data_IF_996665442344
#
_entry.id   IF_996665442344
#
_cell.length_a   1.000
_cell.length_b   1.000
_cell.length_c   1.000
_cell.angle_alpha   90.00
_cell.angle_beta   90.00
_cell.angle_gamma   90.00
#
_symmetry.space_group_name_H-M   'P 1'
#
loop_
_entity.id
_entity.type
_entity.pdbx_description
1 polymer ?
#
# COMPACT_ATOMS: atom_id res chain seq x y z
N UNK A 1 -48.16 51.16 -66.42
CA UNK A 1 -49.32 51.89 -65.12
C UNK A 1 -48.57 52.35 -64.37
N UNK A 2 -48.34 53.68 -64.27
CA UNK A 2 -47.78 54.77 -63.27
C UNK A 2 -48.28 54.44 -61.91
N UNK A 3 -47.59 53.92 -61.26
CA UNK A 3 -47.39 55.79 -59.93
C UNK A 3 -46.36 55.63 -59.36
N UNK A 4 -45.25 56.88 -59.56
CA UNK A 4 -44.09 57.20 -58.74
C UNK A 4 -44.21 57.72 -57.51
N UNK A 5 -43.25 58.13 -56.80
CA UNK A 5 -42.46 59.33 -56.14
C UNK A 5 -40.99 58.35 -55.09
N UNK A 6 -40.30 59.57 -55.17
CA UNK A 6 -38.85 59.70 -54.35
C UNK A 6 -39.01 60.61 -53.23
N UNK A 7 -38.75 60.17 -51.95
CA UNK A 7 -37.70 61.34 -51.60
C UNK A 7 -38.40 61.89 -50.51
N UNK A 8 -37.89 63.08 -49.55
CA UNK A 8 -36.16 62.84 -48.87
C UNK A 8 -36.09 62.85 -47.44
N UNK A 9 -35.43 62.60 -46.73
CA UNK A 9 -34.04 62.96 -46.10
C UNK A 9 -34.31 64.50 -45.00
N UNK A 10 -33.16 64.43 -43.82
CA UNK A 10 -32.66 65.27 -43.17
C UNK A 10 -33.81 66.09 -42.35
N UNK A 11 -32.99 65.70 -40.94
CA UNK A 11 -33.07 66.77 -39.57
C UNK A 11 -32.75 66.65 -38.23
N UNK A 12 -32.28 67.64 -37.40
CA UNK A 12 -31.31 67.40 -36.02
C UNK A 12 -32.02 67.57 -35.06
N UNK A 13 -31.99 67.30 -33.95
CA UNK A 13 -31.69 67.47 -32.53
C UNK A 13 -32.98 67.70 -31.83
N UNK A 14 -32.64 67.97 -30.20
CA UNK A 14 -32.73 67.06 -29.13
C UNK A 14 -33.38 67.46 -27.81
N UNK A 15 -34.14 66.09 -27.08
CA UNK A 15 -34.19 66.61 -25.73
C UNK A 15 -34.14 65.50 -24.49
N UNK A 16 -33.93 65.99 -23.55
CA UNK A 16 -33.46 65.55 -22.21
C UNK A 16 -34.24 64.27 -21.40
N UNK A 17 -33.62 63.53 -20.71
CA UNK A 17 -33.86 62.75 -19.41
C UNK A 17 -34.99 61.63 -19.08
N UNK A 18 -34.51 61.19 -18.86
CA UNK A 18 -34.63 60.47 -17.41
C UNK A 18 -33.65 59.36 -17.33
N UNK A 19 -33.13 59.20 -16.27
CA UNK A 19 -32.19 58.14 -14.88
C UNK A 19 -32.98 57.34 -15.03
N UNK A 20 -33.05 56.08 -14.61
CA UNK A 20 -33.61 54.87 -13.95
C UNK A 20 -32.54 54.03 -14.35
N UNK A 21 -31.69 53.66 -13.04
CA UNK A 21 -30.85 52.59 -13.28
C UNK A 21 -31.73 51.58 -12.67
N UNK A 22 -30.90 50.28 -13.32
CA UNK A 22 -30.57 48.80 -13.09
C UNK A 22 -29.59 48.29 -13.03
N UNK A 23 -28.76 48.25 -11.65
CA UNK A 23 -27.46 47.41 -10.92
C UNK A 23 -27.84 46.17 -12.08
N UNK A 24 -27.23 45.75 -12.58
CA UNK A 24 -26.99 44.43 -13.40
C UNK A 24 -25.37 44.46 -12.89
N UNK A 25 -24.94 43.98 -11.35
CA UNK A 25 -24.03 42.98 -11.04
C UNK A 25 -23.82 41.82 -11.73
N UNK A 26 -22.74 41.92 -12.76
CA UNK A 26 -22.09 40.18 -12.97
C UNK A 26 -21.07 39.61 -12.21
N UNK A 27 -21.76 38.65 -11.57
CA UNK A 27 -21.35 37.96 -10.55
C UNK A 27 -20.12 37.42 -11.73
N UNK A 28 -19.09 37.87 -11.66
CA UNK A 28 -17.44 37.00 -12.27
C UNK A 28 -17.56 36.00 -11.32
N UNK A 29 -17.25 34.67 -11.32
CA UNK A 29 -16.63 33.75 -10.15
C UNK A 29 -15.49 33.55 -11.09
N UNK A 30 -14.83 34.13 -9.97
CA UNK A 30 -13.39 33.94 -10.16
C UNK A 30 -13.29 31.99 -9.42
N UNK A 31 -12.81 30.94 -10.94
CA UNK A 31 -12.69 30.02 -10.43
C UNK A 31 -10.72 30.42 -10.13
N UNK A 32 -10.50 30.88 -9.10
CA UNK A 32 -9.05 30.46 -8.31
C UNK A 32 -9.20 28.98 -7.98
N UNK A 33 -7.64 28.79 -9.23
CA UNK A 33 -7.48 27.49 -8.44
C UNK A 33 -7.19 26.78 -7.33
N UNK A 34 -7.88 26.04 -6.58
CA UNK A 34 -7.88 25.63 -5.55
C UNK A 34 -6.65 24.84 -5.74
N UNK A 35 -5.29 25.39 -5.03
CA UNK A 35 -4.19 24.60 -4.48
C UNK A 35 -5.08 23.48 -3.77
N UNK A 36 -4.68 22.03 -4.50
CA UNK A 36 -4.99 20.82 -4.00
C UNK A 36 -3.74 21.14 -2.95
N UNK A 37 -3.53 21.57 -2.21
CA UNK A 37 -2.64 21.32 -0.44
C UNK A 37 -2.15 20.06 -0.58
N UNK A 38 -0.97 19.83 -0.20
CA UNK A 38 -0.71 18.61 0.84
C UNK A 38 -2.01 18.11 1.15
N UNK A 39 -2.00 17.05 1.67
CA UNK A 39 -2.79 16.45 2.97
C UNK A 39 -2.38 16.84 3.96
N UNK A 40 -2.92 17.60 4.89
CA UNK A 40 -2.55 18.63 5.56
C UNK A 40 -2.85 17.93 6.91
N UNK A 41 -1.83 17.55 7.72
CA UNK A 41 -1.32 16.62 8.88
C UNK A 41 -2.88 17.22 10.24
N UNK A 42 -2.79 18.78 10.10
CA UNK A 42 -3.85 19.47 10.89
C UNK A 42 -5.13 19.23 10.34
N UNK A 43 -5.57 18.98 9.25
CA UNK A 43 -7.35 18.69 8.82
C UNK A 43 -7.06 17.01 9.26
N UNK A 44 -6.66 16.00 9.61
CA UNK A 44 -6.64 14.84 9.72
C UNK A 44 -7.04 15.19 11.63
N UNK A 45 -5.96 16.20 12.24
CA UNK A 45 -5.98 16.05 13.57
C UNK A 45 -7.52 16.43 14.08
N UNK A 46 -7.68 17.40 12.93
CA UNK A 46 -8.84 18.00 13.68
C UNK A 46 -10.20 17.18 13.27
N UNK A 47 -10.09 16.64 11.99
CA UNK A 47 -11.18 15.49 11.88
C UNK A 47 -11.59 14.41 12.37
N UNK A 48 -10.37 14.17 13.17
CA UNK A 48 -10.57 12.79 14.79
C UNK A 48 -10.74 13.62 15.59
N UNK A 49 -10.70 14.54 16.13
CA UNK A 49 -11.31 15.58 16.90
C UNK A 49 -12.85 15.84 16.83
N UNK A 50 -13.34 16.34 15.77
CA UNK A 50 -14.62 16.58 15.63
C UNK A 50 -15.96 15.84 15.10
N UNK A 51 -15.69 14.33 14.73
CA UNK A 51 -16.46 13.35 14.55
C UNK A 51 -17.85 12.74 15.94
N UNK A 52 -18.96 13.13 15.80
CA UNK A 52 -19.72 12.25 16.32
C UNK A 52 -20.12 11.25 15.88
N UNK A 53 -19.85 9.97 16.52
CA UNK A 53 -20.89 8.44 16.23
C UNK A 53 -22.35 8.84 15.38
N UNK A 54 -22.34 8.21 13.86
CA UNK A 54 -23.70 8.39 12.81
C UNK A 54 -24.03 7.26 12.62
N UNK A 55 -24.67 6.74 13.09
CA UNK A 55 -25.14 5.18 12.17
C UNK A 55 -25.89 5.42 10.53
N UNK A 56 -25.29 4.51 10.09
CA UNK A 56 -25.52 3.90 8.37
C UNK A 56 -24.52 3.18 7.79
N UNK A 57 -24.99 2.44 6.88
CA UNK A 57 -24.22 0.81 6.45
C UNK A 57 -22.83 1.48 6.17
N UNK A 58 -22.48 0.83 6.96
CA UNK A 58 -20.74 1.10 7.10
C UNK A 58 -19.90 2.23 6.18
N UNK A 59 -20.30 3.30 7.34
CA UNK A 59 -19.57 4.85 6.92
C UNK A 59 -18.17 4.04 7.45
N UNK A 60 -17.24 4.58 6.85
CA UNK A 60 -15.58 4.52 6.78
C UNK A 60 -15.61 5.50 8.15
N UNK A 61 -14.73 5.12 9.41
CA UNK A 61 -14.50 5.25 10.31
C UNK A 61 -13.59 6.99 9.77
N UNK A 62 -13.67 8.04 11.09
CA UNK A 62 -13.45 9.33 10.49
C UNK A 62 -12.08 9.29 10.37
N UNK A 63 -11.38 9.93 9.39
CA UNK A 63 -10.25 9.43 8.44
C UNK A 63 -9.69 8.67 8.01
N UNK A 64 -10.38 7.83 7.42
CA UNK A 64 -9.99 6.83 7.14
C UNK A 64 -10.54 7.48 5.40
N UNK A 65 -11.59 7.77 4.79
CA UNK A 65 -11.71 8.17 3.27
C UNK A 65 -10.37 9.10 3.05
N UNK A 66 -9.75 8.91 2.02
CA UNK A 66 -9.04 9.66 1.27
C UNK A 66 -9.66 11.00 0.88
N UNK A 67 -10.04 10.55 -0.37
CA UNK A 67 -11.14 11.02 -0.83
C UNK A 67 -11.17 10.44 -2.22
N UNK A 68 -12.04 11.35 -3.37
CA UNK A 68 -12.26 10.90 -4.53
C UNK A 68 -11.02 11.22 -5.77
N UNK A 69 -10.40 10.84 -6.61
CA UNK A 69 -9.55 11.01 -7.56
C UNK A 69 -9.51 10.83 -9.02
N UNK A 70 -9.00 11.64 -10.10
CA UNK A 70 -8.97 10.72 -11.39
C UNK A 70 -7.96 10.09 -11.33
N UNK A 71 -7.94 8.71 -12.02
CA UNK A 71 -6.99 8.12 -12.18
C UNK A 71 -5.71 8.89 -13.55
N UNK A 72 -4.34 8.67 -12.99
CA UNK A 72 -3.53 9.25 -14.26
C UNK A 72 -3.32 9.01 -15.54
N UNK A 73 -2.60 9.26 -16.42
CA UNK A 73 -2.23 8.91 -18.11
C UNK A 73 -0.50 8.47 -17.67
N UNK A 74 -0.41 7.27 -17.86
CA UNK A 74 -1.16 5.77 -17.80
C UNK A 74 -1.07 6.06 -16.00
N UNK A 75 -2.01 5.02 -15.78
CA UNK A 75 -2.86 4.87 -14.61
C UNK A 75 -1.86 3.97 -14.00
N UNK A 76 -1.97 3.09 -14.36
CA UNK A 76 -1.10 1.53 -13.67
C UNK A 76 0.19 1.39 -14.36
N UNK A 77 1.30 1.17 -13.22
CA UNK A 77 2.63 1.49 -13.22
C UNK A 77 3.18 -0.09 -13.20
N UNK A 78 2.63 -0.68 -12.01
CA UNK A 78 2.82 -2.10 -11.68
C UNK A 78 1.50 -2.95 -11.26
N UNK A 79 1.15 -3.67 -10.83
CA UNK A 79 0.29 -4.65 -10.34
C UNK A 79 -0.26 -4.01 -9.31
N UNK A 80 0.81 -3.84 -8.63
CA UNK A 80 0.59 -2.99 -7.01
C UNK A 80 1.09 -1.95 -6.79
N UNK A 81 0.89 -1.00 -7.78
CA UNK A 81 1.44 0.82 -8.38
C UNK A 81 1.06 1.15 -9.08
N UNK A 82 -0.32 2.00 -8.88
CA UNK A 82 -1.10 2.94 -9.72
C UNK A 82 -0.59 4.57 -9.03
N UNK A 83 -1.45 5.64 -10.55
CA UNK A 83 -1.23 6.78 -10.19
C UNK A 83 -2.15 7.55 -10.17
N UNK A 84 -2.76 8.28 -9.38
CA UNK A 84 -3.83 9.58 -9.55
C UNK A 84 -3.54 11.10 -9.96
N UNK A 85 -4.17 11.91 -10.06
CA UNK A 85 -4.03 13.33 -10.24
C UNK A 85 -4.27 14.13 -9.24
N UNK A 86 -2.86 15.28 -8.52
CA UNK A 86 -2.70 15.65 -7.49
C UNK A 86 -2.32 15.09 -6.60
N UNK A 87 -1.68 13.39 -6.63
CA UNK A 87 -1.21 13.17 -5.29
C UNK A 87 0.44 13.10 -6.35
N UNK A 88 1.02 13.61 -5.74
CA UNK A 88 2.76 13.58 -6.20
C UNK A 88 3.24 12.01 -5.85
N UNK A 89 3.95 11.19 -6.95
CA UNK A 89 4.55 10.55 -7.22
C UNK A 89 3.27 9.15 -7.44
N UNK A 90 4.28 8.07 -6.80
CA UNK A 90 2.88 6.59 -7.10
C UNK A 90 2.41 6.39 -5.71
N UNK A 91 0.97 5.43 -5.73
CA UNK A 91 0.71 4.77 -4.51
C UNK A 91 1.13 3.73 -3.82
N UNK A 92 1.60 3.61 -3.01
CA UNK A 92 1.52 2.11 -2.05
C UNK A 92 0.25 1.21 -1.98
N UNK A 93 -0.13 0.32 -2.36
CA UNK A 93 -1.18 -0.25 -2.72
C UNK A 93 -1.37 -0.86 -1.00
N UNK A 94 -2.51 -1.35 -0.15
CA UNK A 94 -2.18 -2.02 0.93
C UNK A 94 -2.56 -3.62 0.30
N UNK A 95 -2.31 -4.57 1.58
CA UNK A 95 -2.30 -5.44 1.63
C UNK A 95 -1.86 -6.86 0.45
N UNK A 96 -1.19 -5.90 -0.68
CA UNK A 96 -0.55 -6.44 -2.34
C UNK A 96 0.53 -6.59 -1.86
N UNK A 97 1.37 -7.11 -2.56
CA UNK A 97 2.48 -7.26 -3.30
C UNK A 97 2.89 -7.99 -4.16
N UNK A 98 2.32 -7.79 -5.38
CA UNK A 98 2.57 -8.36 -7.03
C UNK A 98 3.81 -8.39 -7.52
N UNK A 99 4.01 -9.73 -8.29
CA UNK A 99 5.77 -10.14 -8.30
C UNK A 99 6.01 -8.60 -9.68
N UNK A 100 7.86 -8.57 -9.28
CA UNK A 100 8.00 -7.61 -10.21
C UNK A 100 7.92 -7.67 -11.76
N UNK A 101 7.71 -6.99 -12.50
CA UNK A 101 7.23 -6.83 -14.16
C UNK A 101 8.95 -6.38 -14.78
N UNK A 102 9.35 -7.20 -15.75
CA UNK A 102 10.57 -6.98 -16.32
C UNK A 102 11.17 -5.44 -16.83
N UNK A 103 11.53 -5.08 -16.38
CA UNK A 103 11.93 -3.31 -16.31
C UNK A 103 13.26 -3.09 -17.66
N UNK A 104 14.02 -4.20 -17.80
CA UNK A 104 14.99 -4.32 -18.34
C UNK A 104 15.26 -5.10 -19.57
N UNK A 105 16.23 -4.70 -20.89
CA UNK A 105 16.35 -5.78 -21.73
C UNK A 105 17.74 -6.91 -20.87
N UNK A 106 18.44 -6.34 -20.15
CA UNK A 106 19.22 -7.30 -19.58
C UNK A 106 18.37 -8.78 -18.41
N UNK A 107 17.72 -8.37 -17.94
CA UNK A 107 16.65 -9.34 -17.02
C UNK A 107 16.24 -9.91 -18.23
N UNK A 108 15.70 -9.44 -18.82
CA UNK A 108 14.67 -10.23 -20.44
C UNK A 108 15.64 -11.39 -20.64
N UNK A 109 16.76 -11.44 -21.22
CA UNK A 109 17.97 -11.84 -21.97
C UNK A 109 18.37 -12.90 -20.99
N UNK A 110 18.90 -12.56 -19.38
CA UNK A 110 18.83 -13.44 -18.16
C UNK A 110 17.25 -14.56 -18.11
N UNK A 111 16.80 -14.07 -18.27
CA UNK A 111 15.20 -15.11 -18.37
C UNK A 111 15.21 -15.63 -19.56
N UNK A 112 15.58 -15.35 -20.86
CA UNK A 112 15.84 -16.24 -21.98
C UNK A 112 16.71 -17.68 -21.80
N UNK A 113 17.50 -17.09 -20.31
CA UNK A 113 18.10 -19.17 -20.90
C UNK A 113 17.25 -19.92 -19.80
N UNK A 114 16.24 -19.15 -19.69
CA UNK A 114 15.26 -20.40 -18.65
C UNK A 114 14.61 -19.83 -17.12
N UNK A 115 13.09 -20.14 -17.08
CA UNK A 115 13.01 -19.30 -15.73
C UNK A 115 13.92 -20.01 -14.59
N UNK A 116 13.79 -21.53 -14.04
CA UNK A 116 14.79 -21.89 -13.04
C UNK A 116 16.11 -21.31 -13.12
N UNK A 117 16.90 -21.54 -14.04
CA UNK A 117 18.01 -20.46 -13.87
C UNK A 117 18.04 -19.18 -13.94
N UNK A 118 17.23 -18.12 -14.39
CA UNK A 118 16.92 -17.59 -13.86
C UNK A 118 16.89 -17.08 -12.61
N UNK A 119 15.73 -17.90 -11.90
CA UNK A 119 15.56 -17.55 -10.67
C UNK A 119 16.50 -17.99 -9.31
N UNK A 120 17.36 -18.84 -9.94
CA UNK A 120 18.40 -19.36 -9.62
C UNK A 120 19.64 -18.67 -8.77
N UNK A 121 19.79 -18.28 -10.27
CA UNK A 121 20.54 -16.59 -10.57
C UNK A 121 20.44 -15.53 -9.33
N UNK A 122 19.38 -14.87 -9.91
CA UNK A 122 18.86 -13.69 -8.49
C UNK A 122 18.82 -14.44 -7.38
N UNK A 123 18.33 -15.71 -6.82
CA UNK A 123 18.90 -15.88 -5.46
C UNK A 123 20.26 -16.27 -5.16
N UNK A 124 21.20 -16.11 -5.80
CA UNK A 124 22.78 -16.61 -5.43
C UNK A 124 22.95 -15.29 -4.86
N UNK A 125 23.69 -15.65 -3.43
CA UNK A 125 23.83 -14.33 -2.35
C UNK A 125 22.67 -14.22 -1.31
N UNK A 126 21.65 -13.98 -1.13
CA UNK A 126 20.57 -14.17 -0.90
C UNK A 126 19.84 -14.86 -0.12
N UNK A 127 19.81 -14.90 1.60
CA UNK A 127 19.40 -15.39 2.37
C UNK A 127 17.76 -15.58 2.75
N UNK A 128 17.37 -14.79 1.83
CA UNK A 128 15.93 -14.26 1.79
C UNK A 128 15.04 -14.61 0.58
N UNK A 129 13.58 -14.50 0.54
CA UNK A 129 12.95 -14.54 -0.73
C UNK A 129 13.23 -13.27 -1.43
N UNK A 130 13.60 -13.49 -3.00
CA UNK A 130 14.21 -12.60 -3.35
C UNK A 130 12.90 -11.68 -4.05
N UNK A 131 13.28 -10.76 -4.72
CA UNK A 131 12.24 -9.96 -6.11
C UNK A 131 12.61 -9.70 -7.56
N UNK A 132 12.21 -10.76 -8.23
CA UNK A 132 12.59 -11.09 -9.70
C UNK A 132 11.53 -10.40 -10.41
N UNK A 133 11.71 -9.92 -11.47
CA UNK A 133 10.70 -9.43 -12.75
C UNK A 133 10.18 -11.40 -13.15
N UNK A 134 8.65 -11.71 -13.08
CA UNK A 134 8.44 -13.07 -13.78
C UNK A 134 7.08 -12.87 -14.88
N UNK A 135 6.89 -13.83 -15.49
CA UNK A 135 5.49 -13.53 -16.69
C UNK A 135 4.58 -13.22 -15.55
N UNK A 136 4.46 -13.54 -14.12
CA UNK A 136 3.11 -12.98 -14.14
C UNK A 136 2.85 -11.97 -13.08
N UNK A 137 4.74 -11.04 -12.88
CA UNK A 137 4.31 -9.87 -12.99
C UNK A 137 3.99 -9.06 -14.14
N UNK A 138 4.19 -9.39 -15.24
CA UNK A 138 3.42 -9.07 -16.16
C UNK A 138 2.10 -9.03 -16.22
N UNK A 139 1.69 -10.70 -16.24
CA UNK A 139 -0.04 -10.24 -16.36
C UNK A 139 -0.23 -9.91 -15.05
N UNK A 140 -0.26 -9.71 -14.25
CA UNK A 140 -0.45 -8.68 -13.13
C UNK A 140 -0.49 -7.53 -13.53
N UNK A 141 0.20 -6.92 -13.77
CA UNK A 141 -0.09 -5.62 -14.66
C UNK A 141 -0.93 -5.44 -15.53
N UNK A 142 -1.34 -6.40 -16.66
CA UNK A 142 -1.65 -6.65 -17.22
C UNK A 142 -3.44 -6.38 -17.21
N UNK A 143 -3.90 -7.78 -15.74
CA UNK A 143 -4.88 -7.40 -15.48
C UNK A 143 -5.45 -6.34 -14.77
N UNK A 144 -4.39 -5.51 -14.26
CA UNK A 144 -4.78 -4.47 -13.79
C UNK A 144 -5.56 -3.43 -14.37
N UNK A 145 -4.53 -3.12 -15.66
CA UNK A 145 -5.20 -2.41 -16.85
C UNK A 145 -6.41 -2.66 -17.36
N UNK A 146 -6.66 -4.11 -17.52
CA UNK A 146 -7.83 -4.45 -17.93
C UNK A 146 -8.85 -4.22 -16.63
N UNK A 147 -8.49 -4.43 -15.29
CA UNK A 147 -9.66 -3.90 -14.15
C UNK A 147 -9.58 -2.59 -14.03
N UNK A 148 -8.81 -1.56 -14.64
CA UNK A 148 -9.15 -0.26 -14.52
C UNK A 148 -9.55 0.12 -15.88
N UNK A 149 -10.43 -0.72 -16.82
CA UNK A 149 -10.70 -0.06 -18.22
C UNK A 149 -12.21 0.69 -17.98
N UNK A 150 -12.15 1.41 -18.30
CA UNK A 150 -13.74 2.54 -18.13
C UNK A 150 -13.32 3.10 -17.51
N UNK A 151 -12.87 3.12 -16.06
CA UNK A 151 -12.83 3.51 -14.90
C UNK A 151 -11.79 4.99 -14.87
N UNK A 152 -12.81 6.53 -14.59
CA UNK A 152 -12.38 7.57 -14.60
C UNK A 152 -11.97 7.98 -13.22
N UNK A 153 -12.31 7.24 -12.19
CA UNK A 153 -12.34 8.21 -10.87
C UNK A 153 -12.26 7.07 -9.61
N UNK A 154 -11.06 6.88 -9.07
CA UNK A 154 -11.67 6.08 -7.29
C UNK A 154 -11.29 6.60 -6.70
N UNK A 155 -11.89 6.09 -5.20
CA UNK A 155 -11.80 6.44 -4.06
C UNK A 155 -11.14 5.70 -2.98
N UNK A 156 -9.95 6.99 -2.79
CA UNK A 156 -9.06 6.11 -2.07
C UNK A 156 -9.06 6.35 -0.42
N UNK A 157 -8.46 5.47 -0.01
CA UNK A 157 -9.19 4.96 1.67
C UNK A 157 -7.87 4.27 1.85
N UNK A 158 -7.48 4.61 3.39
CA UNK A 158 -6.21 4.10 4.38
C UNK A 158 -6.81 2.85 5.13
N UNK A 159 -6.15 2.26 5.59
CA UNK A 159 -6.38 0.92 6.42
C UNK A 159 -6.83 1.25 8.13
N UNK A 160 -5.87 2.60 8.38
CA UNK A 160 -5.73 2.82 9.42
C UNK A 160 -5.35 4.99 9.85
N UNK A 161 -5.97 5.79 10.72
CA UNK A 161 -6.03 6.70 10.52
C UNK A 161 -4.43 7.56 10.82
N UNK A 162 -3.68 6.66 11.48
CA UNK A 162 -2.24 7.15 11.98
C UNK A 162 -1.62 6.79 10.84
N UNK A 163 -1.57 5.73 9.86
CA UNK A 163 -0.77 5.24 9.52
C UNK A 163 -0.86 5.72 7.61
N UNK A 164 -0.10 6.77 7.41
CA UNK A 164 -0.65 7.72 5.93
C UNK A 164 0.47 7.37 4.93
N UNK A 165 1.02 7.53 5.47
CA UNK A 165 2.82 6.95 4.30
C UNK A 165 3.58 6.22 4.69
N UNK A 166 3.88 5.31 3.49
CA UNK A 166 5.22 4.37 4.07
C UNK A 166 6.53 5.05 4.23
N UNK A 167 7.77 4.04 4.80
CA UNK A 167 8.92 4.80 4.53
C UNK A 167 9.68 5.55 3.37
N UNK A 168 9.15 4.82 2.45
CA UNK A 168 9.87 5.88 1.11
C UNK A 168 8.44 7.37 0.28
N UNK A 169 7.51 7.34 1.80
CA UNK A 169 6.69 8.80 1.44
C UNK A 169 5.96 8.68 0.41
N UNK A 170 5.72 7.65 -0.08
CA UNK A 170 4.20 7.02 -0.85
C UNK A 170 3.09 6.77 0.11
N UNK A 171 1.97 7.09 -0.52
CA UNK A 171 0.70 7.23 0.07
C UNK A 171 0.17 6.04 0.57
N UNK A 172 -0.22 5.36 1.71
CA UNK A 172 -0.64 4.09 2.09
C UNK A 172 -2.16 4.09 1.66
N UNK A 173 -2.51 3.21 0.94
CA UNK A 173 -3.93 2.87 0.55
C UNK A 173 -4.58 1.58 -0.29
N UNK A 174 -5.96 1.79 0.50
CA UNK A 174 -7.27 0.90 -0.30
C UNK A 174 -7.45 1.84 -1.91
N UNK A 175 -7.44 1.05 -3.07
CA UNK A 175 -8.45 1.88 -4.44
C UNK A 175 -9.45 1.17 -4.59
N UNK A 176 -10.58 1.93 -4.03
CA UNK A 176 -12.25 1.57 -4.44
C UNK A 176 -13.08 2.01 -5.58
N UNK A 177 -13.16 1.11 -6.25
CA UNK A 177 -13.67 1.72 -7.60
C UNK A 177 -15.35 1.61 -8.17
N UNK A 178 -16.09 2.31 -7.89
CA UNK A 178 -17.41 2.23 -8.51
C UNK A 178 -18.18 1.34 -10.07
N UNK A 179 -18.40 0.42 -9.57
CA UNK A 179 -18.99 -0.83 -10.89
C UNK A 179 -20.41 -0.56 -10.20
N UNK A 180 -21.59 -0.31 -11.71
CA UNK A 180 -22.81 -0.81 -11.31
C UNK A 180 -23.46 -0.68 -9.64
N UNK A 181 -23.32 0.99 -9.38
CA UNK A 181 -23.73 1.14 -7.72
C UNK A 181 -22.82 0.43 -6.48
N UNK A 182 -21.90 -0.01 -6.92
CA UNK A 182 -21.34 -0.87 -5.83
C UNK A 182 -19.87 -0.20 -5.68
N UNK A 183 -19.13 -0.25 -4.67
CA UNK A 183 -17.39 -0.32 -4.86
C UNK A 183 -17.46 -1.60 -4.47
N UNK A 184 -15.93 -1.62 -5.32
CA UNK A 184 -15.20 -2.48 -5.28
C UNK A 184 -13.84 -2.64 -4.48
N UNK A 185 -13.33 -3.09 -3.83
CA UNK A 185 -12.07 -2.66 -3.38
C UNK A 185 -10.43 -3.62 -4.30
N UNK A 186 -10.02 -2.84 -5.35
CA UNK A 186 -9.11 -3.52 -6.17
C UNK A 186 -8.18 -4.42 -5.65
N UNK A 187 -7.72 -4.12 -4.13
CA UNK A 187 -6.50 -4.80 -3.63
C UNK A 187 -6.93 -6.08 -3.25
N UNK A 188 -8.21 -6.15 -2.92
CA UNK A 188 -9.10 -7.38 -2.21
C UNK A 188 -9.23 -7.98 -3.79
N UNK A 189 -9.59 -7.37 -5.17
CA UNK A 189 -9.47 -8.04 -6.18
C UNK A 189 -8.64 -8.82 -6.90
N UNK A 190 -7.52 -8.01 -6.75
CA UNK A 190 -6.21 -8.18 -6.83
C UNK A 190 -5.78 -9.87 -6.72
N UNK A 191 -6.38 -9.82 -5.03
CA UNK A 191 -5.96 -11.04 -4.42
C UNK A 191 -6.75 -12.24 -4.57
N UNK A 192 -8.20 -11.77 -5.15
CA UNK A 192 -9.12 -12.82 -5.41
C UNK A 192 -9.00 -13.40 -6.79
N UNK A 193 -8.21 -12.19 -7.84
CA UNK A 193 -8.05 -13.24 -9.48
C UNK A 193 -6.04 -13.80 -9.03
N UNK A 194 -5.85 -13.99 -7.98
CA UNK A 194 -5.23 -14.51 -7.96
C UNK A 194 -3.32 -13.83 -8.37
N UNK A 195 -3.69 -12.67 -8.25
CA UNK A 195 -2.08 -11.50 -9.02
C UNK A 195 -1.41 -11.21 -7.82
N UNK A 196 -1.82 -11.25 -6.22
CA UNK A 196 -0.81 -11.06 -5.87
C UNK A 196 -1.35 -12.07 -4.00
N UNK A 197 -0.37 -12.38 -3.23
CA UNK A 197 -0.95 -13.11 -1.66
C UNK A 197 -1.27 -12.25 -1.19
N UNK A 198 -1.68 -12.55 -0.31
CA UNK A 198 -2.21 -11.22 1.06
C UNK A 198 -1.27 -10.95 1.74
N UNK A 199 -0.66 -9.50 1.06
CA UNK A 199 0.47 -9.18 1.64
C UNK A 199 0.57 -8.99 3.18
N UNK A 200 0.43 -9.52 4.55
CA UNK A 200 0.11 -9.01 5.60
C UNK A 200 2.04 -8.55 6.43
N UNK A 201 3.13 -8.26 5.41
CA UNK A 201 3.98 -8.07 6.16
C UNK A 201 4.31 -6.81 7.10
N UNK A 202 3.30 -5.72 7.15
CA UNK A 202 3.61 -4.69 7.51
C UNK A 202 2.22 -4.67 8.42
N UNK A 203 1.24 -5.80 8.59
CA UNK A 203 0.04 -5.45 9.64
C UNK A 203 -0.39 -6.77 9.11
N UNK A 204 -2.04 -6.85 9.58
CA UNK A 204 -3.02 -7.29 9.32
C UNK A 204 -3.74 -5.98 8.81
N UNK A 205 -4.66 -6.03 7.70
CA UNK A 205 -5.78 -4.98 7.28
C UNK A 205 -6.86 -4.55 8.56
N UNK A 206 -6.79 -3.61 9.10
CA UNK A 206 -7.64 -3.37 10.59
C UNK A 206 -9.12 -3.62 9.40
N UNK A 207 -9.25 -3.40 8.27
CA UNK A 207 -10.53 -3.39 7.99
C UNK A 207 -11.48 -3.95 6.87
N UNK A 208 -9.86 -4.70 6.09
CA UNK A 208 -10.32 -5.83 5.25
C UNK A 208 -9.91 -7.41 5.25
N UNK A 209 -9.23 -7.53 6.86
CA UNK A 209 -8.59 -8.80 6.65
C UNK A 209 -9.54 -9.98 6.35
N UNK A 210 -10.81 -10.34 6.74
CA UNK A 210 -11.35 -11.57 6.54
C UNK A 210 -11.55 -11.35 4.54
N UNK A 211 -11.97 -10.07 4.19
CA UNK A 211 -12.09 -10.39 2.85
C UNK A 211 -10.68 -10.67 2.25
N UNK A 212 -9.61 -10.23 2.19
CA UNK A 212 -8.25 -10.69 1.96
C UNK A 212 -8.30 -12.13 2.27
N UNK A 213 -8.53 -12.80 3.48
CA UNK A 213 -8.34 -13.96 3.67
C UNK A 213 -9.46 -14.73 2.73
N UNK A 214 -10.37 -14.56 2.74
CA UNK A 214 -11.46 -15.05 1.68
C UNK A 214 -10.90 -14.85 0.45
N UNK A 215 -10.51 -14.00 -0.11
CA UNK A 215 -9.95 -14.08 -1.77
C UNK A 215 -8.75 -14.62 -1.97
N UNK A 216 -7.99 -14.93 -1.05
CA UNK A 216 -6.88 -15.89 -1.30
C UNK A 216 -7.25 -17.65 -1.26
N UNK A 217 -7.90 -17.71 -0.02
CA UNK A 217 -8.25 -18.59 -0.29
C UNK A 217 -8.75 -19.29 -1.73
N UNK A 218 -10.08 -18.03 -2.19
CA UNK A 218 -10.04 -18.95 -3.11
C UNK A 218 -9.64 -18.69 -4.55
N UNK A 219 -8.89 -17.86 -4.43
CA UNK A 219 -7.74 -18.25 -5.66
C UNK A 219 -6.58 -18.96 -5.62
N UNK A 220 -6.61 -19.60 -4.37
CA UNK A 220 -5.81 -21.30 -4.38
C UNK A 220 -6.58 -22.05 -4.31
N UNK A 221 -7.97 -22.45 -4.10
CA UNK A 221 -8.33 -23.38 -4.53
C UNK A 221 -9.12 -23.07 -6.36
N UNK A 222 -9.35 -22.39 -7.13
CA UNK A 222 -9.03 -22.00 -7.97
C UNK A 222 -7.91 -22.07 -9.16
N UNK A 223 -7.06 -22.35 -7.92
CA UNK A 223 -5.78 -22.55 -8.97
C UNK A 223 -5.39 -21.15 -9.80
N UNK A 224 -5.32 -20.06 -9.49
CA UNK A 224 -5.45 -18.66 -10.36
C UNK A 224 -4.07 -17.75 -9.98
N UNK A 225 -3.68 -17.65 -10.95
CA UNK A 225 -2.39 -16.76 -11.17
C UNK A 225 -1.15 -16.92 -9.83
N UNK A 226 -1.13 -17.17 -9.01
CA UNK A 226 0.47 -17.19 -8.12
C UNK A 226 0.19 -18.58 -7.63
N UNK A 227 -1.26 -19.11 -7.92
CA UNK A 227 -1.73 -20.39 -7.36
C UNK A 227 -1.85 -21.40 -8.45
N UNK A 228 -1.49 -21.02 -9.85
CA UNK A 228 -1.60 -21.94 -10.71
C UNK A 228 -0.08 -22.72 -11.13
N UNK A 229 0.25 -23.49 -10.71
CA UNK A 229 1.68 -24.70 -10.67
C UNK A 229 2.00 -24.47 -12.19
N UNK A 230 1.10 -24.41 -13.20
CA UNK A 230 1.77 -24.09 -14.75
C UNK A 230 2.25 -23.03 -15.06
N UNK A 231 2.46 -21.75 -13.52
CA UNK A 231 2.61 -20.50 -14.52
C UNK A 231 3.97 -20.39 -13.87
N UNK A 232 4.58 -19.58 -14.58
CA UNK A 232 5.76 -18.53 -13.71
C UNK A 232 5.95 -18.24 -13.21
N UNK A 233 6.12 -18.24 -11.51
CA UNK A 233 5.63 -17.22 -10.71
C UNK A 233 6.63 -17.40 -9.49
N UNK A 234 7.46 -16.95 -8.71
CA UNK A 234 7.74 -17.05 -7.39
C UNK A 234 7.40 -18.54 -6.25
N UNK A 235 8.41 -19.39 -6.44
CA UNK A 235 7.84 -21.08 -5.53
C UNK A 235 7.80 -20.99 -4.40
N UNK A 236 8.25 -20.17 -3.94
CA UNK A 236 8.32 -19.66 -1.98
C UNK A 236 6.83 -19.06 -1.74
N UNK A 237 5.80 -18.83 -1.93
CA UNK A 237 4.20 -18.14 -1.19
C UNK A 237 4.25 -18.67 0.33
N UNK A 238 4.51 -20.02 0.50
CA UNK A 238 4.17 -20.38 1.76
C UNK A 238 5.26 -20.20 2.71
N UNK A 239 6.80 -20.12 2.72
CA UNK A 239 7.69 -19.26 3.06
C UNK A 239 7.34 -18.02 3.58
N UNK A 240 6.99 -17.32 2.64
CA UNK A 240 6.66 -16.01 2.60
C UNK A 240 5.09 -15.30 3.39
N UNK A 241 4.04 -16.35 3.19
CA UNK A 241 3.32 -16.32 3.97
C UNK A 241 3.55 -16.04 5.40
N UNK A 242 3.94 -17.38 6.06
CA UNK A 242 5.01 -17.82 7.24
C UNK A 242 5.48 -16.66 7.97
N UNK A 243 6.65 -15.94 7.20
CA UNK A 243 7.43 -14.78 7.47
C UNK A 243 6.48 -13.77 7.66
N UNK A 244 5.32 -13.02 6.73
CA UNK A 244 4.46 -11.88 6.84
C UNK A 244 3.99 -11.96 8.20
N UNK A 245 2.89 -13.41 7.79
CA UNK A 245 2.00 -13.15 9.25
C UNK A 245 2.51 -13.04 10.65
N UNK A 246 4.26 -13.50 10.83
CA UNK A 246 4.74 -13.53 11.95
C UNK A 246 5.24 -12.23 11.68
N UNK A 247 5.31 -11.41 11.43
CA UNK A 247 5.66 -9.94 11.11
C UNK A 247 4.01 -9.38 11.81
N UNK A 248 3.08 -9.70 11.08
CA UNK A 248 1.96 -8.88 11.30
C UNK A 248 1.65 -9.50 12.96
N UNK A 249 1.80 -10.62 13.43
CA UNK A 249 1.86 -10.86 14.46
C UNK A 249 2.44 -10.33 15.80
N UNK A 250 3.36 -9.63 15.81
CA UNK A 250 4.35 -8.93 16.22
C UNK A 250 3.51 -7.28 16.58
N UNK A 251 2.96 -7.03 15.11
CA UNK A 251 2.52 -5.81 15.21
C UNK A 251 1.12 -5.65 16.18
N UNK A 252 0.31 -7.05 15.55
CA UNK A 252 -1.01 -6.78 15.69
C UNK A 252 -0.83 -6.84 17.32
N UNK A 253 -0.57 -7.70 18.08
CA UNK A 253 0.11 -8.04 19.48
C UNK A 253 -0.02 -6.52 20.23
N UNK A 254 1.53 -5.90 19.54
CA UNK A 254 1.92 -4.48 20.19
C UNK A 254 0.41 -3.61 20.08
N UNK A 255 -0.35 -3.29 19.42
CA UNK A 255 -1.26 -2.66 19.10
C UNK A 255 -2.37 -3.03 20.28
N UNK A 256 -2.68 -4.23 20.34
CA UNK A 256 -3.24 -4.61 21.58
C UNK A 256 -2.67 -4.79 22.92
N UNK A 257 -1.61 -4.50 23.21
CA UNK A 257 -1.37 -4.18 24.14
C UNK A 257 -0.80 -2.42 24.69
N UNK A 258 -0.77 -1.85 23.39
CA UNK A 258 -0.35 -0.12 23.63
C UNK A 258 -2.15 0.28 23.55
N UNK A 259 -3.20 -0.45 23.75
CA UNK A 259 -4.61 -0.17 23.82
C UNK A 259 -5.15 0.64 24.83
N UNK A 260 -5.26 2.07 24.88
CA UNK A 260 -5.11 2.97 26.07
C UNK A 260 -3.91 3.34 26.55
N UNK A 261 -2.71 3.57 26.59
CA UNK A 261 -1.89 3.69 26.83
C UNK A 261 -0.87 4.60 26.21
N UNK A 262 -1.22 5.50 26.58
CA UNK A 262 -0.47 6.64 25.73
C UNK A 262 1.32 6.85 25.67
N UNK A 263 1.81 5.68 26.56
CA UNK A 263 3.20 5.81 26.51
C UNK A 263 3.91 4.67 25.26
N UNK A 264 2.79 4.33 24.89
CA UNK A 264 2.70 3.05 23.84
C UNK A 264 3.10 3.67 22.22
N UNK A 265 3.99 3.49 21.85
CA UNK A 265 4.29 4.42 20.06
C UNK A 265 4.59 3.48 19.31
N UNK A 266 4.17 3.14 18.25
CA UNK A 266 4.33 2.52 16.73
C UNK A 266 5.10 4.24 16.28
N UNK A 267 6.13 3.84 16.03
CA UNK A 267 6.96 4.91 14.94
C UNK A 267 6.93 5.12 13.77
N UNK A 268 5.98 4.53 13.15
CA UNK A 268 4.54 4.19 11.73
C UNK A 268 4.10 5.22 11.88
N UNK A 269 3.08 5.65 13.00
CA UNK A 269 2.21 6.46 13.22
C UNK A 269 2.94 7.89 13.07
N UNK A 270 2.12 8.61 12.37
CA UNK A 270 2.63 10.13 11.91
C UNK A 270 2.91 11.23 13.07
N UNK A 271 1.74 10.70 14.30
CA UNK A 271 1.67 11.30 15.54
C UNK A 271 3.02 11.31 16.87
N UNK A 272 3.69 10.07 16.06
CA UNK A 272 5.21 9.29 16.89
C UNK A 272 5.98 10.49 17.34
N UNK A 273 6.63 11.49 16.34
CA UNK A 273 7.62 12.19 16.83
C UNK A 273 7.06 12.83 18.38
N UNK A 274 5.69 14.01 17.69
CA UNK A 274 5.49 14.75 18.44
C UNK A 274 4.79 14.14 20.07
N UNK A 275 3.81 12.70 20.36
CA UNK A 275 3.91 12.31 21.37
C UNK A 275 5.42 12.20 21.72
N UNK A 276 6.39 11.92 21.65
CA UNK A 276 7.57 12.05 22.18
C UNK A 276 7.96 12.76 22.90
N UNK A 277 7.96 13.58 22.03
CA UNK A 277 8.29 15.22 22.76
C UNK A 277 7.79 15.26 23.39
N UNK A 278 5.91 15.52 23.61
CA UNK A 278 5.34 15.69 25.01
C UNK A 278 5.72 14.68 25.95
N UNK A 279 6.19 13.50 25.85
CA UNK A 279 7.13 12.44 26.82
C UNK A 279 8.68 12.57 27.27
N UNK A 280 9.19 13.79 26.85
CA UNK A 280 10.54 13.76 26.82
C UNK A 280 10.81 13.67 28.58
N UNK A 281 11.75 13.13 28.93
CA UNK A 281 12.19 12.55 30.49
C UNK A 281 11.51 11.72 30.63
N UNK A 282 10.18 10.88 30.18
CA UNK A 282 9.27 9.77 30.98
C UNK A 282 9.63 8.88 30.08
N UNK A 283 9.09 7.29 30.70
CA UNK A 283 9.70 6.08 30.07
C UNK A 283 8.28 5.73 29.02
N UNK A 284 8.87 5.29 27.78
CA UNK A 284 8.17 4.83 26.31
C UNK A 284 8.16 3.57 26.29
N UNK A 285 7.09 3.13 25.53
CA UNK A 285 7.46 1.24 24.93
C UNK A 285 7.25 1.85 23.11
N UNK A 286 8.62 1.52 22.57
CA UNK A 286 7.82 1.67 20.89
C UNK A 286 8.23 0.56 20.21
N UNK A 287 7.88 0.56 18.87
CA UNK A 287 7.91 -0.52 18.60
C UNK A 287 8.04 -0.03 16.68
N UNK A 288 9.04 -0.75 16.13
CA UNK A 288 9.93 -0.17 15.12
C UNK A 288 10.68 -1.23 14.73
N UNK A 289 11.01 -0.92 13.33
CA UNK A 289 11.98 -1.60 12.53
C UNK A 289 13.30 -1.54 13.15
N UNK A 290 14.55 -2.24 13.27
CA UNK A 290 15.72 -1.66 13.25
C UNK A 290 16.29 -1.89 11.84
N UNK A 291 16.64 -0.41 11.56
CA UNK A 291 17.33 -0.07 10.25
C UNK A 291 19.18 -0.14 10.48
N UNK A 292 19.57 0.47 10.00
CA UNK A 292 21.39 1.40 10.04
C UNK A 292 21.87 1.07 11.71
N UNK A 293 22.44 0.53 11.84
CA UNK A 293 23.46 0.42 13.08
C UNK A 293 24.53 1.04 12.67
N UNK A 294 24.65 1.68 13.61
CA UNK A 294 27.03 2.26 13.55
C UNK A 294 27.19 1.98 14.79
N UNK A 295 28.26 1.58 14.60
CA UNK A 295 28.90 0.92 16.24
C UNK A 295 30.20 2.82 16.43
N UNK A 296 30.47 2.26 17.59
CA UNK A 296 31.20 3.49 18.09
C UNK A 296 32.53 4.11 17.60
N UNK A 297 32.80 5.11 17.17
CA UNK A 297 33.73 5.43 16.56
C UNK A 297 34.61 6.81 17.59
N UNK A 298 35.70 6.29 17.98
CA UNK A 298 35.83 7.39 19.00
C UNK A 298 35.43 7.18 20.29
N UNK A 299 35.33 8.48 20.83
CA UNK A 299 34.76 8.61 22.29
C UNK A 299 32.79 9.12 22.03
N UNK A 300 32.35 8.82 20.24
CA UNK A 300 30.66 8.86 20.07
C UNK A 300 30.48 7.26 20.96
N UNK A 301 28.75 7.54 21.25
CA UNK A 301 28.17 6.34 20.94
C UNK A 301 27.99 5.58 19.96
N UNK A 302 28.01 4.78 19.97
CA UNK A 302 26.81 3.48 18.70
C UNK A 302 25.57 3.77 18.74
N UNK A 303 24.80 4.14 18.20
CA UNK A 303 23.42 4.04 17.58
C UNK A 303 22.91 2.94 16.75
N UNK A 304 21.43 2.66 17.20
CA UNK A 304 20.39 1.73 16.35
C UNK A 304 19.62 2.86 15.91
N UNK A 305 19.31 2.55 14.47
CA UNK A 305 18.36 3.66 13.68
C UNK A 305 17.33 3.34 13.86
N UNK A 306 16.20 3.69 14.58
CA UNK A 306 14.88 3.02 14.55
C UNK A 306 14.38 3.84 13.32
N UNK A 307 13.76 2.64 12.74
CA UNK A 307 13.28 3.28 11.05
C UNK A 307 11.73 3.67 11.49
N UNK A 308 11.50 5.02 10.71
CA UNK A 308 9.92 5.11 10.59
C UNK A 308 10.06 6.04 9.31
N UNK A 309 10.51 7.15 8.50
CA UNK A 309 10.18 7.65 7.62
C UNK A 309 11.61 7.80 7.24
N UNK A 310 11.67 7.83 5.68
CA UNK A 310 13.27 7.70 4.65
C UNK A 310 13.91 9.74 5.81
N UNK A 311 14.95 9.52 6.08
CA UNK A 311 15.96 10.13 6.94
C UNK A 311 15.16 10.82 8.00
N UNK A 312 14.65 9.97 8.30
CA UNK A 312 13.88 10.91 9.98
C UNK A 312 13.55 9.73 11.10
N UNK A 313 14.84 8.74 11.34
CA UNK A 313 14.79 7.95 11.94
C UNK A 313 15.16 7.92 13.58
N UNK A 314 14.46 7.79 14.24
CA UNK A 314 14.47 7.39 15.44
C UNK A 314 16.44 6.71 16.70
N UNK A 315 17.03 7.59 17.10
CA UNK A 315 18.60 6.71 17.33
C UNK A 315 17.81 6.62 18.41
N UNK A 316 18.81 5.07 19.14
CA UNK A 316 19.03 4.38 20.19
C UNK A 316 20.15 4.65 20.37
N UNK A 317 20.46 4.81 21.31
CA UNK A 317 21.94 5.36 22.06
C UNK A 317 22.98 4.09 22.96
N UNK A 318 24.29 3.60 22.59
CA UNK A 318 24.87 3.12 23.33
C UNK A 318 26.00 3.63 23.58
N UNK A 319 26.09 3.68 25.28
CA UNK A 319 27.69 4.10 25.64
C UNK A 319 28.56 2.94 25.62
N UNK A 320 27.83 1.86 25.83
CA UNK A 320 28.87 0.96 26.31
C UNK A 320 28.58 -0.93 25.14
N UNK A 321 29.43 -0.95 24.82
CA UNK A 321 29.67 -2.53 23.38
C UNK A 321 29.25 -3.37 24.05
N UNK A 322 28.99 -3.57 25.21
CA UNK A 322 28.73 -4.68 25.84
C UNK A 322 26.92 -4.63 25.85
N UNK A 323 26.53 -4.07 26.08
CA UNK A 323 25.33 -3.36 26.12
C UNK A 323 25.06 -3.30 24.41
N UNK A 324 25.52 -3.22 23.70
CA UNK A 324 25.13 -3.11 22.41
C UNK A 324 25.05 -4.92 22.07
N UNK A 325 25.61 -5.65 22.24
CA UNK A 325 26.45 -6.98 21.86
C UNK A 325 24.67 -7.77 22.54
N UNK A 326 25.09 -7.85 24.04
CA UNK A 326 23.79 -8.35 24.37
C UNK A 326 22.25 -7.79 24.62
N UNK A 327 21.62 -6.63 23.42
CA UNK A 327 21.16 -6.12 23.50
C UNK A 327 19.95 -6.53 22.14
N UNK A 328 20.66 -7.56 21.83
CA UNK A 328 19.75 -8.32 20.71
C UNK A 328 20.10 -7.25 18.88
N UNK A 329 20.08 -5.91 19.50
CA UNK A 329 19.54 -4.77 18.02
C UNK A 329 20.43 -4.99 17.13
N UNK A 330 22.09 -5.98 17.06
CA UNK A 330 22.54 -6.29 16.08
C UNK A 330 21.27 -7.45 15.11
N UNK A 331 21.46 -8.54 15.79
CA UNK A 331 20.51 -9.69 15.46
C UNK A 331 19.07 -8.92 14.97
N UNK A 332 18.72 -8.09 15.59
CA UNK A 332 17.02 -7.32 15.13
C UNK A 332 17.45 -6.87 13.95
N UNK A 333 18.45 -6.49 12.89
CA UNK A 333 18.54 -5.91 11.94
C UNK A 333 17.29 -6.20 10.94
N UNK A 334 16.85 -5.83 10.52
CA UNK A 334 15.42 -5.48 9.47
C UNK A 334 14.07 -6.14 10.48
N UNK A 335 14.49 -6.60 11.29
CA UNK A 335 13.33 -6.97 12.50
C UNK A 335 12.44 -6.16 13.42
N UNK A 336 11.09 -6.03 13.45
CA UNK A 336 10.45 -5.32 14.64
C UNK A 336 11.23 -5.50 16.11
N UNK A 337 11.54 -4.31 16.46
CA UNK A 337 11.55 -4.13 18.33
C UNK A 337 10.67 -3.95 19.11
N UNK A 338 10.57 -4.13 20.07
CA UNK A 338 10.26 -3.21 21.03
C UNK A 338 10.99 -3.01 21.94
N UNK A 339 11.01 -1.60 22.05
CA UNK A 339 12.46 -0.64 22.98
C UNK A 339 10.83 -0.03 23.88
N UNK A 340 12.10 -0.61 25.74
CA UNK A 340 11.58 0.44 26.66
C UNK A 340 12.97 1.20 27.21
N UNK A 341 12.32 2.25 27.22
CA UNK A 341 13.22 3.12 27.57
C UNK A 341 12.86 5.23 28.09
N UNK A 342 13.57 5.70 28.56
CA UNK A 342 13.41 7.26 28.51
C UNK A 342 13.67 8.20 27.41
N UNK A 343 12.46 8.77 27.15
CA UNK A 343 12.63 9.46 25.75
C UNK A 343 13.78 10.66 26.46
N UNK A 344 14.80 11.28 26.04
CA UNK A 344 15.67 12.24 25.78
C UNK A 344 15.89 13.32 24.56
N UNK A 345 16.60 14.15 25.18
CA UNK A 345 17.01 15.14 23.61
C UNK A 345 18.61 15.65 23.66
N UNK A 346 19.18 14.77 22.08
CA UNK A 346 20.38 15.78 22.73
C UNK A 346 20.62 16.91 21.93
N UNK A 347 21.34 17.67 22.03
CA UNK A 347 21.59 18.88 21.77
C UNK A 347 22.85 18.97 20.61
N UNK A 348 22.85 19.57 19.63
CA UNK A 348 24.29 19.16 19.25
C UNK A 348 25.10 20.54 19.14
N UNK A 349 26.22 20.64 19.83
CA UNK A 349 27.38 21.59 19.72
C UNK A 349 27.25 22.27 18.20
N UNK A 350 27.08 23.45 18.52
CA UNK A 350 27.02 24.70 17.67
C UNK A 350 28.52 25.12 17.48
N UNK A 351 29.35 24.94 15.92
CA UNK A 351 30.48 25.97 16.58
C UNK A 351 29.74 27.53 16.79
N UNK A 352 30.29 28.34 17.40
CA UNK A 352 30.00 29.70 17.72
C UNK A 352 30.29 30.54 16.37
N UNK A 353 28.79 30.83 15.89
CA UNK A 353 28.66 32.28 15.07
C UNK A 353 28.13 31.51 14.06
N UNK A 354 27.26 30.56 13.19
CA UNK A 354 27.04 30.20 12.47
C UNK A 354 25.33 30.21 12.32
N UNK A 355 24.58 30.62 13.50
CA UNK A 355 23.31 30.93 13.67
C UNK A 355 22.39 32.13 13.76
N UNK A 356 21.62 32.52 13.15
CA UNK A 356 20.44 33.51 13.86
C UNK A 356 20.83 33.37 15.33
N UNK A 357 21.25 34.64 16.00
CA UNK A 357 20.93 35.00 17.97
C UNK A 357 19.71 33.69 18.25
N UNK A 358 18.80 34.02 17.92
CA UNK A 358 17.35 33.76 18.31
C UNK A 358 16.78 32.06 18.11
N UNK A 359 17.57 31.75 16.62
CA UNK A 359 17.10 30.20 16.63
C UNK A 359 17.64 29.21 17.73
N UNK A 360 17.01 27.97 18.16
CA UNK A 360 17.26 27.36 19.43
C UNK A 360 18.44 26.36 18.58
N UNK A 361 19.52 25.74 19.18
CA UNK A 361 20.27 24.84 18.72
C UNK A 361 19.69 23.51 18.31
N UNK A 362 20.46 23.13 17.17
CA UNK A 362 19.45 21.64 16.38
C UNK A 362 19.88 20.62 17.55
N UNK A 363 18.74 20.18 17.44
CA UNK A 363 18.68 18.70 18.34
C UNK A 363 17.91 17.54 17.76
N UNK A 364 17.70 16.61 18.57
CA UNK A 364 16.95 14.98 18.18
C UNK A 364 16.57 13.95 19.25
N UNK A 365 15.57 13.95 19.37
CA UNK A 365 14.85 12.75 20.14
C UNK A 365 15.84 11.58 20.28
N UNK A 366 16.13 10.83 21.15
CA UNK A 366 16.75 9.53 21.19
C UNK A 366 16.76 8.95 22.65
N UNK A 367 16.80 7.83 22.64
CA UNK A 367 16.66 6.73 23.89
C UNK A 367 17.98 6.31 23.86
N UNK A 368 18.72 6.41 25.35
CA UNK A 368 19.31 5.77 25.85
C UNK A 368 19.24 4.60 26.47
N UNK A 369 20.03 3.56 25.60
CA UNK A 369 19.66 1.94 25.96
C UNK A 369 21.19 1.56 27.22
N UNK A 370 20.82 1.77 28.19
CA UNK A 370 21.50 0.83 29.35
C UNK A 370 21.73 -0.25 29.88
N UNK A 371 20.53 -1.26 29.41
CA UNK A 371 20.55 -2.76 29.79
C UNK A 371 20.15 -3.43 28.34
N UNK A 372 20.56 -4.51 28.62
CA UNK A 372 20.02 -5.42 27.16
C UNK A 372 18.61 -5.70 26.92
N UNK A 373 17.88 -5.42 28.09
CA UNK A 373 16.53 -6.29 28.66
C UNK A 373 16.14 -4.98 27.83
N UNK A 374 16.44 -3.48 27.33
CA UNK A 374 15.30 -2.59 27.26
C UNK A 374 14.72 -3.04 25.53
N UNK A 375 15.72 -3.87 24.81
CA UNK A 375 15.22 -4.04 23.88
C UNK A 375 14.45 -5.57 23.70
N UNK A 376 13.76 -6.09 23.34
CA UNK A 376 13.07 -7.03 22.72
C UNK A 376 12.69 -7.35 21.38
N UNK A 377 13.00 -8.62 20.58
CA UNK A 377 12.27 -8.40 19.29
C UNK A 377 12.14 -10.35 19.19
N UNK A 378 11.44 -10.40 18.28
CA UNK A 378 11.01 -11.84 17.62
C UNK A 378 11.76 -11.95 16.65
N UNK A 379 12.49 -13.38 15.80
CA UNK A 379 12.80 -13.18 15.24
C UNK A 379 11.39 -13.94 14.06
N UNK A 380 11.14 -13.17 13.05
CA UNK A 380 10.06 -13.69 12.20
C UNK A 380 10.98 -13.93 11.27
N UNK A 381 12.15 -14.29 10.58
CA UNK A 381 12.91 -14.45 9.44
C UNK A 381 12.66 -15.92 8.71
N UNK A 382 12.42 -16.05 7.67
CA UNK A 382 12.13 -16.91 6.66
C UNK A 382 13.12 -18.51 7.02
N UNK A 383 14.15 -18.31 7.34
CA UNK A 383 15.09 -19.11 8.13
C UNK A 383 14.26 -20.20 9.21
N UNK A 384 13.88 -19.04 9.81
CA UNK A 384 12.75 -19.86 11.47
C UNK A 384 11.50 -20.90 10.84
N UNK A 385 11.15 -20.85 9.54
CA UNK A 385 10.15 -21.46 9.00
C UNK A 385 10.28 -22.39 7.96
N UNK A 386 11.80 -22.17 7.45
CA UNK A 386 12.39 -23.34 6.50
C UNK A 386 12.30 -24.75 6.78
N UNK A 387 12.85 -25.21 7.80
CA UNK A 387 12.99 -26.47 8.51
C UNK A 387 11.43 -27.12 8.40
N UNK A 388 10.64 -26.32 8.82
CA UNK A 388 9.02 -26.82 9.08
C UNK A 388 8.49 -27.20 7.71
N UNK A 389 8.92 -26.67 7.02
CA UNK A 389 8.51 -26.93 5.80
C UNK A 389 8.70 -27.88 4.98
N UNK A 390 10.14 -28.08 5.54
CA UNK A 390 10.70 -29.53 4.43
C UNK A 390 10.26 -30.62 5.22
N UNK A 391 9.68 -30.58 6.75
CA UNK A 391 9.30 -31.82 7.32
C UNK A 391 8.14 -31.97 7.13
N UNK A 392 7.25 -31.20 6.67
CA UNK A 392 6.09 -31.24 6.12
C UNK A 392 5.63 -31.86 4.32
N UNK A 393 6.22 -30.63 4.36
CA UNK A 393 6.74 -31.77 2.48
C UNK A 393 6.97 -33.24 2.50
N UNK A 394 7.59 -33.89 3.43
CA UNK A 394 7.98 -35.02 3.80
C UNK A 394 7.02 -36.03 4.63
N UNK A 395 6.20 -35.45 5.23
CA UNK A 395 5.26 -36.27 5.97
C UNK A 395 3.76 -36.23 5.05
N UNK A 396 3.63 -35.73 4.14
CA UNK A 396 2.21 -35.45 3.45
C UNK A 396 2.04 -34.41 3.88
N UNK A 397 1.34 -33.58 3.10
CA UNK A 397 0.10 -32.47 3.59
C UNK A 397 -1.42 -33.20 4.41
N UNK A 398 -1.39 -33.05 5.77
CA UNK A 398 -3.03 -33.78 5.86
C UNK A 398 -4.41 -33.26 4.85
N UNK A 399 -5.11 -33.42 4.18
CA UNK A 399 -6.03 -32.99 3.44
C UNK A 399 -7.19 -32.48 4.41
N UNK A 400 -6.75 -30.67 4.19
CA UNK A 400 -7.54 -30.18 4.96
C UNK A 400 -9.11 -30.29 4.77
N UNK A 401 -9.47 -31.62 4.86
CA UNK A 401 -11.12 -32.07 4.90
C UNK A 401 -11.54 -31.55 6.05
N UNK A 402 -11.73 -30.09 6.27
CA UNK A 402 -13.15 -29.58 7.14
C UNK A 402 -14.26 -29.50 6.87
N UNK A 403 -14.84 -31.12 6.42
CA UNK A 403 -16.40 -30.89 6.24
C UNK A 403 -17.17 -30.80 7.96
N UNK A 404 -17.88 -30.25 7.57
CA UNK A 404 -18.57 -30.32 9.12
C UNK A 404 -19.82 -31.91 9.09
N UNK A 405 -19.55 -31.98 9.95
CA UNK A 405 -20.41 -33.15 10.29
C UNK A 405 -21.74 -32.53 10.64
N UNK A 406 -23.48 -33.17 9.82
CA UNK A 406 -24.32 -32.62 10.20
C UNK A 406 -24.33 -33.48 11.57
N UNK A 407 -24.67 -32.74 12.96
CA UNK A 407 -25.60 -33.22 13.97
C UNK A 407 -26.67 -33.60 13.29
N UNK A 408 -27.49 -34.94 13.56
CA UNK A 408 -28.73 -35.22 13.64
C UNK A 408 -29.22 -35.98 14.78
N UNK A 409 -30.01 -34.98 15.39
CA UNK A 409 -30.90 -35.46 16.37
C UNK A 409 -31.99 -36.36 16.16
N UNK A 410 -32.27 -37.35 16.97
CA UNK A 410 -32.96 -38.77 16.37
C UNK A 410 -34.57 -38.27 16.87
N UNK A 411 -35.37 -38.59 16.08
CA UNK A 411 -36.61 -39.71 16.23
C UNK A 411 -37.38 -39.06 15.43
N UNK A 412 -37.83 -40.14 14.95
CA UNK A 412 -39.27 -41.26 15.00
C UNK A 412 -40.61 -40.53 13.55
N UNK A 413 -40.07 -41.00 12.08
CA UNK A 413 -41.64 -41.84 11.80
C UNK A 413 -42.22 -41.27 10.94
N UNK A 414 -42.62 -42.90 9.57
CA UNK A 414 -43.98 -42.84 8.91
C UNK A 414 -43.79 -42.36 7.45
N UNK A 415 -43.67 -43.50 6.80
CA UNK A 415 -44.37 -44.09 5.73
C UNK A 415 -43.82 -43.23 4.14
N UNK A 416 -43.07 -44.01 3.48
CA UNK A 416 -43.50 -43.62 1.85
C UNK A 416 -44.78 -44.01 1.42
N UNK A 417 -45.05 -43.77 0.47
CA UNK A 417 -44.01 -44.61 -1.14
C UNK A 417 -44.64 -43.74 -2.96
N UNK A 418 -43.15 -44.12 -3.31
CA UNK A 418 -43.41 -44.21 -4.78
C UNK A 418 -43.52 -43.31 -6.01
N UNK A 419 -42.34 -44.12 -6.99
CA UNK A 419 -42.61 -43.20 -8.10
C UNK A 419 -42.78 -42.15 -8.43
N UNK A 420 -42.32 -41.36 -9.86
CA UNK A 420 -41.32 -42.31 -11.59
C UNK A 420 -40.61 -41.20 -11.99
N UNK A 421 -39.54 -41.28 -12.62
CA UNK A 421 -39.28 -40.79 -13.73
C UNK A 421 -39.81 -40.97 -15.32
N UNK A 422 -39.67 -39.96 -15.97
CA UNK A 422 -38.97 -40.39 -17.00
C UNK A 422 -37.99 -39.67 -18.12
N UNK A 423 -37.18 -39.75 -18.79
CA UNK A 423 -35.80 -39.38 -19.39
C UNK A 423 -36.57 -38.72 -21.11
N UNK A 424 -35.58 -38.33 -21.90
CA UNK A 424 -35.59 -38.08 -23.27
C UNK A 424 -35.59 -36.38 -23.64
N UNK A 425 -35.12 -36.00 -24.65
CA UNK A 425 -33.67 -36.33 -25.48
C UNK A 425 -33.43 -34.90 -25.90
N UNK A 426 -32.09 -35.72 -26.64
CA UNK A 426 -31.17 -34.91 -27.63
C UNK A 426 -31.80 -33.80 -28.97
N UNK A 427 -31.38 -33.02 -29.22
CA UNK A 427 -31.13 -32.66 -30.58
C UNK A 427 -29.73 -31.77 -30.81
N UNK A 428 -29.21 -32.02 -31.88
CA UNK A 428 -27.81 -31.67 -32.89
C UNK A 428 -27.78 -30.17 -33.34
N UNK A 429 -26.80 -29.97 -33.87
CA UNK A 429 -26.56 -29.74 -35.35
C UNK A 429 -24.99 -28.49 -34.97
N UNK A 430 -24.04 -28.61 -36.28
CA UNK A 430 -22.74 -28.02 -36.15
C UNK A 430 -22.66 -27.06 -36.91
N UNK A 431 -21.49 -26.62 -37.26
CA UNK A 431 -20.53 -24.79 -37.56
C UNK A 431 -20.69 -24.49 -38.43
N UNK A 432 -20.07 -23.29 -37.94
CA UNK A 432 -19.69 -22.53 -39.51
C UNK A 432 -18.50 -21.58 -39.20
N UNK A 433 -17.78 -21.54 -40.48
CA UNK A 433 -16.42 -20.86 -39.76
C UNK A 433 -16.50 -19.73 -41.17
N UNK A 434 -15.34 -19.09 -40.38
CA UNK A 434 -15.10 -18.10 -41.71
C UNK A 434 -15.43 -16.66 -41.86
N UNK A 435 -14.30 -15.22 -41.71
CA UNK A 435 -13.98 -14.89 -42.24
C UNK A 435 -13.46 -13.49 -41.83
N UNK A 436 -12.23 -13.04 -42.07
CA UNK A 436 -11.50 -12.15 -41.50
C UNK A 436 -11.71 -10.84 -43.07
N UNK A 437 -11.18 -9.83 -42.29
CA UNK A 437 -10.63 -8.96 -43.82
C UNK A 437 -9.34 -7.94 -43.01
N UNK A 438 -8.23 -7.51 -42.95
CA UNK A 438 -7.33 -7.22 -43.23
C UNK A 438 -7.59 -5.39 -43.69
N UNK A 439 -6.80 -4.86 -42.56
CA UNK A 439 -6.49 -3.41 -42.98
C UNK A 439 -4.97 -3.51 -43.21
N UNK A 440 -4.26 -2.37 -43.53
CA UNK A 440 -3.02 -2.09 -43.94
C UNK A 440 -3.33 -0.68 -43.74
N UNK A 441 -2.30 0.19 -43.24
CA UNK A 441 -1.39 0.64 -43.21
C UNK A 441 -1.19 2.06 -42.53
N UNK A 442 0.21 2.75 -42.42
CA UNK A 442 1.00 3.84 -41.89
C UNK A 442 1.91 4.03 -41.09
N UNK A 443 3.09 4.18 -40.64
CA UNK A 443 3.77 4.76 -39.54
C UNK A 443 3.34 5.91 -39.29
N UNK A 444 4.05 6.13 -38.15
CA UNK A 444 4.56 7.12 -37.48
C UNK A 444 5.62 7.09 -36.89
N UNK A 445 6.72 7.62 -37.22
CA UNK A 445 8.20 7.35 -35.97
C UNK A 445 8.04 8.39 -34.71
N UNK A 446 7.89 8.27 -33.69
CA UNK A 446 8.36 8.96 -32.59
C UNK A 446 9.53 8.96 -32.20
N UNK A 447 10.30 9.97 -31.78
CA UNK A 447 11.76 10.21 -31.13
C UNK A 447 11.92 9.38 -29.96
N UNK A 448 12.55 9.29 -29.29
CA UNK A 448 13.28 8.30 -28.48
C UNK A 448 13.32 9.33 -27.11
N UNK A 449 12.26 8.53 -26.33
CA UNK A 449 12.74 9.40 -24.74
C UNK A 449 13.84 9.95 -24.14
N UNK A 450 14.30 10.70 -23.93
CA UNK A 450 15.56 11.27 -22.90
C UNK A 450 15.85 10.36 -21.71
N UNK A 451 16.85 9.80 -21.54
CA UNK A 451 17.34 8.74 -19.84
C UNK A 451 16.33 9.62 -18.35
N UNK A 452 16.07 9.06 -18.19
CA UNK A 452 16.09 9.26 -16.79
C UNK A 452 17.08 8.71 -16.17
N UNK A 453 17.38 10.13 -15.14
CA UNK A 453 18.86 9.61 -14.15
C UNK A 453 18.46 8.66 -13.09
N UNK A 454 19.35 7.74 -13.34
CA UNK A 454 19.09 6.46 -12.51
C UNK A 454 19.72 6.89 -10.69
N UNK A 455 18.18 6.87 -10.04
CA UNK A 455 18.93 6.37 -8.92
C UNK A 455 19.97 5.32 -8.47
N UNK A 456 20.76 4.98 -8.88
CA UNK A 456 22.01 3.60 -8.59
C UNK A 456 21.23 3.10 -7.18
N UNK A 457 21.29 2.22 -6.97
CA UNK A 457 20.87 1.36 -5.40
C UNK A 457 23.04 0.98 -5.41
N UNK A 458 22.93 1.93 -4.21
CA UNK A 458 24.15 1.66 -3.51
C UNK A 458 24.04 0.58 -2.69
N UNK A 459 24.55 -0.48 -3.28
CA UNK A 459 24.91 -1.53 -2.24
C UNK A 459 26.24 -1.59 -1.73
N UNK A 460 26.47 -2.24 -0.81
CA UNK A 460 28.01 -2.49 0.20
C UNK A 460 27.75 -1.85 1.95
N UNK A 461 28.25 -2.70 2.79
CA UNK A 461 28.59 -4.39 2.75
C UNK A 461 27.60 -4.71 4.09
#
# INVERSE_FOLDING_TARGET
MSVSTRSPRIGEQPVSLRLTGLLLTGLLLACAPRSLGRYDRDQLAERLASTPATDGPAAAPPGVVIGEYTLASPSVIDGDTIKVVGIEGTLRLLGIDTEETFKSDQDRRAYDEGFETYLAKKQEGHDRPIKAATPLGMEAKHWAQEFFEGVRSVRLERDHPKELRGRYGRLLTYVMVERDGRWLNYNVECVRAGMSPYFTKYGYSRRFHDQFVQAQAEARAAGRGIWDPTKEHYPDYELRLRWWDARADVIQRFEREAEGRDNWISLTNWDALDRLEALEGQEVVLLATVGEIRPREGKGPARVMLSRRMFSDLPLIFFDDGILAESDAEEARGEFVRVHGTVSRYVFRTKRGRGRTDDPPPSQLQIQIRKPTQIAFVDTRPARFSAALVDEALVGAPASSSEPEPETDASDDVLAPTREAPADAADTTGPAEITDPAVERAGASDPPPEPLVEALEADAP
#
